data_IF_927696692062
#
_entry.id   IF_927696692062
#
_cell.length_a   1.000
_cell.length_b   1.000
_cell.length_c   1.000
_cell.angle_alpha   90.00
_cell.angle_beta   90.00
_cell.angle_gamma   90.00
#
_symmetry.space_group_name_H-M   'P 1'
#
loop_
_entity.id
_entity.type
_entity.pdbx_description
1 polymer ?
#
# COMPACT_ATOMS: atom_id res chain seq x y z
N UNK A 1 27.57 -18.32 18.54
CA UNK A 1 27.24 -18.19 19.99
C UNK A 1 25.35 -17.37 19.63
N UNK A 2 24.56 -18.27 20.27
CA UNK A 2 24.43 -19.84 20.48
C UNK A 2 23.18 -20.44 19.99
N UNK A 3 23.36 -21.45 19.82
CA UNK A 3 22.71 -22.71 20.57
C UNK A 3 20.91 -22.64 20.21
N UNK A 4 20.10 -23.87 19.84
CA UNK A 4 18.97 -24.47 19.75
C UNK A 4 18.89 -25.21 21.21
N UNK A 5 17.72 -25.49 21.86
CA UNK A 5 16.74 -26.92 21.41
C UNK A 5 15.79 -26.49 21.03
N UNK A 6 14.39 -27.50 21.29
CA UNK A 6 14.47 -29.05 21.25
C UNK A 6 13.08 -29.55 19.90
N UNK A 7 12.52 -30.50 20.61
CA UNK A 7 11.42 -31.20 19.71
C UNK A 7 9.99 -30.98 20.24
N UNK A 8 9.19 -32.04 19.90
CA UNK A 8 7.74 -31.88 19.97
C UNK A 8 6.48 -32.79 19.46
N UNK A 9 5.93 -34.06 19.73
CA UNK A 9 5.49 -34.74 18.21
C UNK A 9 3.82 -34.92 18.37
N UNK A 10 3.58 -35.35 17.22
CA UNK A 10 2.30 -36.46 17.09
C UNK A 10 1.42 -35.61 15.35
N UNK A 11 0.75 -36.12 14.91
CA UNK A 11 -0.02 -37.31 14.97
C UNK A 11 0.01 -38.34 13.56
N UNK A 12 -0.21 -39.96 13.66
CA UNK A 12 -0.14 -40.23 12.46
C UNK A 12 -1.32 -40.38 11.66
N UNK A 13 -1.14 -40.49 10.47
CA UNK A 13 -2.31 -41.76 9.31
C UNK A 13 -1.96 -42.71 8.49
N UNK A 14 -2.16 -43.73 9.15
CA UNK A 14 -1.95 -45.03 8.60
C UNK A 14 -3.46 -45.17 7.27
N UNK A 15 -2.93 -45.50 6.26
CA UNK A 15 -4.41 -45.82 5.25
C UNK A 15 -3.26 -46.69 4.16
N UNK A 16 -3.58 -48.51 4.68
CA UNK A 16 -4.13 -49.33 3.80
C UNK A 16 -3.72 -49.10 2.39
N UNK A 17 -3.78 -50.30 1.52
CA UNK A 17 -3.71 -51.42 1.92
C UNK A 17 -4.59 -52.65 1.08
N UNK A 18 -3.73 -52.73 -0.15
CA UNK A 18 -4.15 -53.95 -1.24
C UNK A 18 -3.24 -55.12 -1.33
N UNK A 19 -3.51 -56.44 -0.58
CA UNK A 19 -3.01 -57.62 -0.45
C UNK A 19 -2.05 -58.00 -2.07
N UNK A 20 -0.86 -58.25 -2.07
CA UNK A 20 -0.15 -59.55 -2.74
C UNK A 20 -0.23 -60.45 -2.00
N UNK A 21 -1.75 -61.43 -3.19
CA UNK A 21 -1.74 -62.83 -2.40
C UNK A 21 -0.59 -63.55 -3.25
N UNK A 22 0.18 -63.88 -2.14
CA UNK A 22 1.36 -64.77 -2.28
C UNK A 22 0.98 -66.11 -2.41
N UNK A 23 1.07 -66.80 -3.72
CA UNK A 23 0.36 -68.36 -3.51
C UNK A 23 1.87 -69.06 -2.93
N UNK A 24 1.84 -69.48 -2.07
CA UNK A 24 2.64 -70.75 -1.56
C UNK A 24 2.24 -71.89 -2.20
N UNK A 25 3.37 -72.07 -3.71
CA UNK A 25 3.43 -73.68 -4.33
C UNK A 25 4.11 -74.12 -2.93
N UNK A 26 3.23 -75.77 -2.99
CA UNK A 26 3.53 -76.78 -1.89
C UNK A 26 4.89 -77.84 -2.33
N UNK A 27 6.17 -76.89 -2.73
CA UNK A 27 7.10 -77.99 -3.15
C UNK A 27 7.09 -79.23 -2.68
N UNK A 28 7.10 -80.22 -3.31
CA UNK A 28 7.17 -81.62 -3.62
C UNK A 28 8.69 -82.15 -3.29
N UNK A 29 9.41 -82.58 -1.86
CA UNK A 29 10.46 -83.07 -1.96
C UNK A 29 10.64 -84.69 -2.52
N UNK A 30 11.36 -84.40 -3.47
CA UNK A 30 11.87 -85.77 -4.43
C UNK A 30 13.29 -85.57 -4.27
N UNK A 31 13.72 -86.67 -3.75
CA UNK A 31 14.83 -87.39 -3.53
C UNK A 31 16.31 -86.05 -3.65
N UNK A 32 17.21 -86.72 -2.65
CA UNK A 32 18.48 -86.04 -2.72
C UNK A 32 19.05 -86.54 -3.73
N UNK A 33 19.30 -85.29 -4.74
CA UNK A 33 20.54 -85.67 -5.97
C UNK A 33 21.62 -85.35 -5.47
N UNK A 34 22.49 -86.63 -5.19
CA UNK A 34 23.74 -86.00 -5.27
C UNK A 34 24.56 -85.76 -6.46
N UNK A 35 24.92 -84.56 -6.52
CA UNK A 35 24.63 -84.07 -8.01
C UNK A 35 26.48 -84.54 -8.12
N UNK A 36 26.59 -85.34 -8.99
CA UNK A 36 27.79 -85.37 -10.03
C UNK A 36 28.19 -84.29 -10.87
N UNK A 37 29.24 -83.11 -10.23
CA UNK A 37 29.61 -82.74 -11.53
C UNK A 37 29.34 -81.29 -11.74
N UNK A 38 30.14 -80.16 -11.58
CA UNK A 38 29.91 -78.88 -12.23
C UNK A 38 28.83 -77.83 -12.30
N UNK A 39 27.83 -78.20 -11.67
CA UNK A 39 26.20 -77.57 -12.65
C UNK A 39 26.15 -76.80 -11.12
N UNK A 40 26.05 -77.19 -9.80
CA UNK A 40 25.61 -75.99 -9.01
C UNK A 40 26.31 -74.85 -8.87
N UNK A 41 27.64 -75.26 -9.22
CA UNK A 41 28.78 -73.97 -8.81
C UNK A 41 28.78 -73.02 -9.69
N UNK A 42 27.74 -73.27 -10.65
CA UNK A 42 27.03 -72.51 -12.22
C UNK A 42 26.46 -71.38 -11.48
N UNK A 43 25.63 -72.17 -11.06
CA UNK A 43 24.08 -71.88 -10.32
C UNK A 43 24.27 -70.80 -8.97
N UNK A 44 25.39 -71.20 -7.93
CA UNK A 44 25.62 -70.37 -7.27
C UNK A 44 26.49 -68.84 -7.73
N UNK A 45 26.89 -68.93 -8.91
CA UNK A 45 28.21 -68.10 -9.46
C UNK A 45 27.24 -66.71 -10.74
N UNK A 46 25.78 -67.61 -10.74
CA UNK A 46 24.83 -66.92 -11.47
C UNK A 46 23.78 -65.99 -10.83
N UNK A 47 23.58 -66.70 -9.16
CA UNK A 47 22.59 -66.30 -8.09
C UNK A 47 23.39 -64.89 -7.78
N UNK A 48 24.89 -64.98 -7.42
CA UNK A 48 25.84 -63.97 -6.83
C UNK A 48 25.39 -63.09 -7.72
N UNK A 49 26.01 -62.57 -9.08
CA UNK A 49 26.09 -62.12 -9.98
C UNK A 49 24.31 -61.40 -9.79
N UNK A 50 23.18 -62.45 -10.30
CA UNK A 50 21.62 -61.56 -10.55
C UNK A 50 21.80 -60.78 -8.52
N UNK A 51 22.00 -61.46 -7.65
CA UNK A 51 22.43 -60.28 -6.05
C UNK A 51 22.74 -59.17 -6.76
N UNK A 52 24.09 -59.14 -6.67
CA UNK A 52 24.99 -57.98 -7.33
C UNK A 52 24.36 -57.18 -8.06
N UNK A 53 23.50 -57.52 -9.44
CA UNK A 53 23.08 -56.97 -10.41
C UNK A 53 21.46 -56.22 -10.07
N UNK A 54 21.16 -56.72 -8.77
CA UNK A 54 19.70 -56.09 -8.28
C UNK A 54 20.25 -55.23 -7.38
N UNK A 55 21.63 -55.31 -6.24
CA UNK A 55 21.47 -53.98 -5.65
C UNK A 55 21.52 -52.97 -6.16
N UNK A 56 23.15 -52.84 -7.69
CA UNK A 56 23.21 -51.78 -8.24
C UNK A 56 21.85 -51.34 -8.87
N UNK A 57 21.26 -52.01 -9.43
CA UNK A 57 20.33 -51.92 -10.13
C UNK A 57 19.34 -50.80 -9.30
N UNK A 58 19.01 -51.39 -7.21
CA UNK A 58 18.24 -50.13 -6.78
C UNK A 58 19.24 -49.29 -5.88
N UNK A 59 20.30 -49.18 -5.99
CA UNK A 59 21.30 -48.07 -6.02
C UNK A 59 21.10 -46.92 -6.99
N UNK A 60 21.04 -47.31 -8.16
CA UNK A 60 20.68 -46.35 -9.20
C UNK A 60 19.37 -45.97 -9.16
N UNK A 61 18.04 -46.74 -9.04
CA UNK A 61 16.63 -46.25 -8.85
C UNK A 61 17.03 -45.27 -7.74
N UNK A 62 17.53 -45.44 -6.54
CA UNK A 62 17.31 -44.33 -5.20
C UNK A 62 18.28 -42.93 -6.02
N UNK A 63 19.39 -43.38 -6.52
CA UNK A 63 19.90 -42.21 -6.97
C UNK A 63 19.00 -41.48 -8.11
N UNK A 64 18.46 -41.72 -8.89
CA UNK A 64 17.12 -41.00 -9.93
C UNK A 64 16.52 -41.11 -8.79
N UNK A 65 15.68 -41.43 -8.03
CA UNK A 65 14.77 -40.26 -7.32
C UNK A 65 15.22 -39.73 -6.49
N UNK A 66 16.50 -39.51 -5.62
CA UNK A 66 17.24 -38.03 -5.11
C UNK A 66 17.19 -37.11 -6.31
N UNK A 67 17.64 -37.68 -7.37
CA UNK A 67 17.76 -36.51 -8.64
C UNK A 67 16.29 -35.71 -8.72
N UNK A 68 15.62 -36.91 -8.79
CA UNK A 68 14.33 -36.11 -9.56
C UNK A 68 13.48 -35.23 -8.35
N UNK A 69 13.81 -35.73 -6.64
CA UNK A 69 13.26 -34.82 -6.09
C UNK A 69 14.54 -33.49 -5.66
N UNK A 70 15.86 -33.39 -5.89
CA UNK A 70 16.41 -32.17 -6.06
C UNK A 70 15.96 -31.69 -7.53
N UNK A 71 15.37 -32.22 -8.70
CA UNK A 71 14.91 -30.97 -9.65
C UNK A 71 13.50 -30.13 -9.26
N UNK A 72 12.51 -31.10 -8.24
CA UNK A 72 11.51 -30.79 -8.12
C UNK A 72 11.70 -29.41 -6.91
N UNK A 73 12.68 -30.05 -6.55
CA UNK A 73 12.92 -28.78 -4.82
C UNK A 73 13.71 -27.52 -5.74
N UNK A 74 14.30 -27.59 -6.97
CA UNK A 74 15.21 -26.75 -7.55
C UNK A 74 13.68 -25.51 -8.21
N UNK A 75 12.91 -26.65 -9.07
CA UNK A 75 12.27 -25.91 -9.84
C UNK A 75 11.39 -24.96 -8.89
N UNK A 76 10.81 -25.30 -7.80
CA UNK A 76 9.92 -24.34 -6.77
C UNK A 76 10.64 -23.22 -6.55
N UNK A 77 12.23 -23.70 -6.06
CA UNK A 77 13.21 -22.30 -5.21
C UNK A 77 12.67 -20.91 -6.85
N UNK A 78 13.13 -21.72 -8.23
CA UNK A 78 13.45 -20.91 -9.10
C UNK A 78 12.21 -19.91 -9.14
N UNK A 79 11.24 -20.82 -9.35
CA UNK A 79 9.72 -19.85 -9.23
C UNK A 79 9.41 -18.77 -7.86
N UNK A 80 9.86 -19.25 -6.31
CA UNK A 80 9.86 -18.35 -5.74
C UNK A 80 10.55 -17.31 -5.77
N UNK A 81 11.63 -18.02 -6.23
CA UNK A 81 13.14 -16.79 -6.93
C UNK A 81 12.61 -15.38 -8.05
N UNK A 82 11.56 -16.16 -8.88
CA UNK A 82 10.79 -15.34 -9.86
C UNK A 82 10.50 -14.22 -9.13
N UNK A 83 9.22 -14.94 -8.48
CA UNK A 83 7.72 -14.10 -7.73
C UNK A 83 8.16 -13.00 -6.96
N UNK A 84 9.66 -13.60 -5.97
CA UNK A 84 10.73 -12.16 -4.89
C UNK A 84 10.97 -11.06 -6.23
N UNK A 85 11.59 -11.51 -7.16
CA UNK A 85 12.08 -10.49 -8.26
C UNK A 85 11.10 -9.48 -9.04
N UNK A 86 9.97 -10.09 -9.01
CA UNK A 86 8.41 -9.51 -9.47
C UNK A 86 8.07 -8.31 -8.46
N UNK A 87 8.05 -8.69 -7.15
CA UNK A 87 7.56 -7.96 -6.22
C UNK A 87 8.48 -6.76 -6.27
N UNK A 88 9.99 -7.02 -5.97
CA UNK A 88 10.83 -6.51 -5.85
C UNK A 88 10.72 -5.13 -6.94
N UNK A 89 10.45 -5.58 -7.98
CA UNK A 89 10.41 -4.87 -9.04
C UNK A 89 9.30 -3.63 -8.98
N UNK A 90 8.39 -4.65 -8.75
CA UNK A 90 6.68 -3.47 -8.48
C UNK A 90 7.08 -2.17 -7.56
N UNK A 91 7.46 -2.89 -6.56
CA UNK A 91 8.34 -1.73 -4.98
C UNK A 91 9.15 -0.87 -5.71
N UNK A 92 10.14 -1.35 -6.21
CA UNK A 92 10.81 0.12 -6.61
C UNK A 92 9.88 0.97 -7.66
N UNK A 93 9.02 0.65 -9.00
CA UNK A 93 7.89 1.29 -9.22
C UNK A 93 7.55 1.72 -8.94
N UNK A 94 6.58 1.83 -7.49
CA UNK A 94 6.22 2.53 -6.88
C UNK A 94 6.79 3.38 -6.04
N UNK A 95 7.85 3.24 -5.43
CA UNK A 95 8.96 4.24 -5.26
C UNK A 95 9.36 5.28 -5.81
N UNK A 96 10.03 4.89 -7.05
CA UNK A 96 10.04 5.71 -8.20
C UNK A 96 8.82 6.94 -8.05
N UNK A 97 7.23 6.13 -8.61
CA UNK A 97 6.44 7.41 -8.38
C UNK A 97 6.06 7.97 -7.62
N UNK A 98 6.10 7.85 -6.05
CA UNK A 98 6.19 8.25 -4.96
C UNK A 98 6.99 9.30 -4.78
N UNK A 99 8.35 8.82 -5.00
CA UNK A 99 9.28 10.23 -4.82
C UNK A 99 8.71 11.36 -6.47
N UNK A 100 8.37 10.86 -7.25
CA UNK A 100 8.42 12.13 -8.11
C UNK A 100 6.76 13.07 -7.60
N UNK A 101 5.87 12.15 -7.12
CA UNK A 101 5.08 12.55 -6.53
C UNK A 101 5.43 13.78 -5.33
N UNK A 102 6.60 13.24 -4.52
CA UNK A 102 7.09 14.33 -3.27
C UNK A 102 7.40 15.18 -4.02
N UNK A 103 8.90 14.94 -5.35
CA UNK A 103 9.32 16.37 -6.03
C UNK A 103 8.38 17.61 -6.47
N UNK A 104 6.96 17.03 -7.00
CA UNK A 104 5.84 18.05 -7.47
C UNK A 104 5.28 18.35 -6.44
N UNK A 105 4.80 18.21 -5.34
CA UNK A 105 4.27 18.55 -3.97
C UNK A 105 5.65 19.65 -3.36
N UNK A 106 7.25 19.58 -3.66
CA UNK A 106 8.05 20.21 -3.53
C UNK A 106 7.90 21.75 -4.06
N UNK A 107 7.56 21.63 -5.26
CA UNK A 107 7.97 22.25 -6.09
C UNK A 107 6.62 23.18 -6.40
N UNK A 108 5.41 22.65 -5.88
CA UNK A 108 4.29 23.51 -5.64
C UNK A 108 4.22 24.14 -4.51
N UNK A 109 4.84 24.00 -3.19
CA UNK A 109 5.05 24.58 -2.21
C UNK A 109 6.05 25.70 -2.64
N UNK A 110 7.29 25.53 -3.50
CA UNK A 110 8.16 26.73 -3.30
C UNK A 110 7.46 27.74 -4.65
N UNK A 111 6.18 27.47 -5.25
CA UNK A 111 5.41 28.64 -6.15
C UNK A 111 4.61 29.07 -5.05
N UNK A 112 4.07 28.50 -4.16
CA UNK A 112 3.32 29.25 -2.91
C UNK A 112 4.18 29.72 -2.22
N UNK A 113 5.04 29.64 -1.86
CA UNK A 113 6.31 30.11 -0.50
C UNK A 113 6.50 31.77 -1.68
N UNK A 114 6.59 31.73 -3.05
CA UNK A 114 7.11 32.70 -4.01
C UNK A 114 5.78 34.01 -3.59
N UNK A 115 4.23 33.22 -4.01
CA UNK A 115 3.40 34.05 -3.96
C UNK A 115 2.82 34.73 -3.10
N UNK A 116 3.10 34.00 -1.72
CA UNK A 116 2.50 34.62 -0.48
C UNK A 116 3.48 35.93 0.15
N UNK A 117 5.13 35.51 -0.67
CA UNK A 117 6.08 36.53 -0.41
C UNK A 117 5.77 37.28 -1.27
N UNK A 118 5.39 37.64 -2.49
CA UNK A 118 4.65 38.58 -2.99
C UNK A 118 3.42 39.29 -2.84
N UNK A 119 2.37 38.63 -2.26
CA UNK A 119 1.49 39.21 -1.79
C UNK A 119 1.42 40.27 -0.66
N UNK A 120 2.38 39.31 0.36
CA UNK A 120 2.74 39.93 1.56
C UNK A 120 3.67 41.35 0.90
N UNK A 121 4.23 41.28 0.57
CA UNK A 121 5.34 42.90 -0.11
C UNK A 121 3.73 44.11 -0.66
N UNK A 122 3.43 43.18 -1.52
CA UNK A 122 1.95 44.38 -2.31
C UNK A 122 1.06 44.95 -0.93
N UNK A 123 0.69 43.99 -0.15
CA UNK A 123 0.00 44.35 1.21
C UNK A 123 0.50 45.18 2.00
N UNK A 124 2.04 45.17 1.98
CA UNK A 124 3.06 46.69 2.81
C UNK A 124 3.32 47.79 2.50
N UNK A 125 2.95 47.34 1.05
CA UNK A 125 3.27 48.91 0.19
C UNK A 125 1.45 49.46 -0.06
N UNK A 126 0.61 49.14 0.08
CA UNK A 126 -0.54 49.23 -0.14
C UNK A 126 -0.95 49.56 1.52
N UNK A 127 -0.84 49.53 2.58
CA UNK A 127 -0.31 49.54 3.78
C UNK A 127 0.81 51.26 3.50
N UNK A 128 1.39 50.88 3.34
CA UNK A 128 2.24 52.35 3.41
C UNK A 128 1.75 53.49 2.29
N UNK A 129 1.43 53.03 1.33
CA UNK A 129 0.54 54.12 0.37
C UNK A 129 -0.47 54.56 1.11
N UNK A 130 -1.48 53.55 1.71
CA UNK A 130 -2.91 54.29 3.18
C UNK A 130 -2.18 55.24 3.82
N UNK A 131 -1.18 54.79 4.41
CA UNK A 131 -0.91 55.74 5.49
C UNK A 131 -0.40 57.32 5.20
N UNK A 132 0.66 57.06 4.17
CA UNK A 132 0.98 58.34 3.36
C UNK A 132 -0.49 59.24 2.77
N UNK A 133 -1.13 58.29 1.86
CA UNK A 133 -1.93 59.47 1.49
C UNK A 133 -3.52 60.14 2.48
N UNK A 134 -3.41 59.22 4.02
CA UNK A 134 -4.08 59.20 4.72
C UNK A 134 -3.33 60.43 5.84
N UNK A 135 -1.98 60.49 6.16
CA UNK A 135 -1.35 61.34 7.34
C UNK A 135 -0.72 62.62 6.54
N UNK A 136 -0.53 62.82 5.09
CA UNK A 136 -0.31 63.57 4.51
C UNK A 136 -1.15 64.60 3.38
N UNK A 137 -1.52 63.74 2.42
CA UNK A 137 -2.15 64.94 1.27
C UNK A 137 -3.83 65.11 1.65
N UNK A 138 -4.59 63.87 2.49
CA UNK A 138 -5.97 63.98 3.07
C UNK A 138 -6.20 64.87 3.96
N UNK A 139 -4.97 64.70 5.44
CA UNK A 139 -4.97 65.68 6.31
C UNK A 139 -4.98 66.86 6.24
N UNK A 140 -4.02 67.43 4.98
CA UNK A 140 -4.07 68.86 5.25
C UNK A 140 -5.04 69.48 3.64
N UNK A 141 -5.89 67.99 3.07
CA UNK A 141 -6.83 69.09 2.56
C UNK A 141 -7.78 69.14 3.31
N UNK A 142 -8.33 68.22 4.01
CA UNK A 142 -9.47 68.35 5.09
C UNK A 142 -8.47 69.23 6.37
N UNK A 143 -7.73 70.10 6.39
CA UNK A 143 -7.83 71.27 7.18
C UNK A 143 -8.01 72.41 6.49
N UNK A 144 -7.56 72.59 5.16
CA UNK A 144 -7.96 73.77 4.44
C UNK A 144 -9.81 73.91 4.31
N UNK A 145 -10.37 72.55 4.22
CA UNK A 145 -11.44 72.66 3.71
C UNK A 145 -12.21 72.86 5.15
N UNK A 146 -11.84 72.88 6.04
CA UNK A 146 -12.17 72.88 7.85
C UNK A 146 -12.21 74.26 8.00
N UNK A 147 -11.03 74.97 7.48
CA UNK A 147 -10.83 76.47 7.51
C UNK A 147 -11.90 77.17 6.54
N UNK A 148 -11.81 76.54 5.42
CA UNK A 148 -12.93 77.49 4.49
C UNK A 148 -14.80 77.15 4.91
N UNK A 149 -14.60 76.11 5.20
CA UNK A 149 -16.19 75.63 6.17
C UNK A 149 -16.76 76.92 7.42
N UNK A 150 -15.10 76.93 8.42
CA UNK A 150 -15.39 77.71 9.70
C UNK A 150 -15.84 79.25 8.93
N UNK A 151 -14.70 79.69 7.95
CA UNK A 151 -15.10 81.17 7.26
C UNK A 151 -16.51 81.57 6.97
N UNK A 152 -17.30 80.03 6.57
CA UNK A 152 -18.51 80.16 5.68
C UNK A 152 -19.60 79.83 6.86
N UNK A 153 -19.13 79.85 7.85
CA UNK A 153 -20.05 78.90 9.15
C UNK A 153 -20.56 77.55 9.15
N UNK A 154 -20.03 77.16 8.37
CA UNK A 154 -20.75 75.39 8.04
C UNK A 154 -20.19 74.91 9.40
N UNK A 155 -20.64 73.44 9.52
CA UNK A 155 -20.15 72.21 10.50
C UNK A 155 -18.63 71.85 9.54
N UNK A 156 -17.54 71.61 10.36
CA UNK A 156 -16.60 70.67 9.93
C UNK A 156 -16.89 69.24 8.76
N UNK A 157 -16.15 69.07 8.31
CA UNK A 157 -16.42 67.48 7.39
C UNK A 157 -15.98 66.24 8.34
N UNK A 158 -16.56 65.32 8.68
CA UNK A 158 -16.99 64.16 8.73
C UNK A 158 -15.52 62.92 8.90
N UNK A 159 -15.14 62.80 9.82
CA UNK A 159 -13.74 61.87 10.41
C UNK A 159 -13.57 61.21 8.91
N UNK A 160 -12.42 61.10 8.58
CA UNK A 160 -12.16 59.71 7.26
C UNK A 160 -12.55 58.36 8.27
N UNK A 161 -12.56 58.15 9.18
CA UNK A 161 -12.42 57.03 10.02
C UNK A 161 -14.16 56.54 10.04
N UNK A 162 -15.09 57.21 10.01
CA UNK A 162 -16.64 57.52 9.87
C UNK A 162 -17.14 57.19 8.56
N UNK A 163 -16.51 57.86 7.68
CA UNK A 163 -16.23 57.58 5.98
C UNK A 163 -15.96 55.85 6.27
N UNK A 164 -14.73 55.43 6.65
CA UNK A 164 -14.38 54.30 6.16
C UNK A 164 -15.40 53.35 7.05
N UNK A 165 -15.84 53.32 8.17
CA UNK A 165 -16.73 52.40 9.09
C UNK A 165 -17.88 52.41 8.33
N UNK A 166 -18.57 53.63 7.44
CA UNK A 166 -20.13 53.48 6.90
C UNK A 166 -19.33 52.79 5.68
N UNK A 167 -18.63 52.61 5.13
CA UNK A 167 -18.45 51.95 3.51
C UNK A 167 -17.83 50.83 3.97
N UNK A 168 -16.93 50.16 5.00
CA UNK A 168 -17.44 48.88 5.62
C UNK A 168 -18.39 48.03 5.49
N UNK A 169 -19.88 48.66 6.39
CA UNK A 169 -20.85 48.37 6.50
C UNK A 169 -21.49 48.14 5.51
N UNK A 170 -21.32 49.10 4.69
CA UNK A 170 -21.70 49.01 2.98
C UNK A 170 -21.67 47.77 2.26
N UNK A 171 -20.10 47.33 2.44
CA UNK A 171 -19.25 46.24 1.55
C UNK A 171 -20.18 44.89 2.26
N UNK A 172 -20.15 45.14 3.29
CA UNK A 172 -20.21 43.73 4.50
C UNK A 172 -21.93 43.12 4.06
N UNK A 173 -22.96 44.28 3.95
CA UNK A 173 -24.42 44.56 3.71
C UNK A 173 -24.20 43.75 1.80
N UNK A 174 -23.35 44.08 1.08
CA UNK A 174 -23.29 43.90 -0.19
C UNK A 174 -22.95 42.80 -0.61
N UNK A 175 -21.83 42.23 0.31
CA UNK A 175 -21.25 40.74 0.39
C UNK A 175 -22.21 39.84 0.87
N UNK A 176 -23.04 40.26 1.81
CA UNK A 176 -24.30 39.25 2.50
C UNK A 176 -25.41 38.82 1.63
N UNK A 177 -25.79 40.28 0.69
CA UNK A 177 -27.01 40.11 -0.27
C UNK A 177 -26.59 39.02 -1.23
N UNK A 178 -24.91 39.18 -2.20
CA UNK A 178 -24.77 38.43 -3.10
C UNK A 178 -24.27 37.03 -2.60
N UNK A 179 -23.80 36.86 -1.45
CA UNK A 179 -23.67 35.56 -1.29
C UNK A 179 -25.32 34.69 -1.16
N UNK A 180 -26.53 35.01 -0.96
CA UNK A 180 -28.04 34.81 -0.87
C UNK A 180 -27.92 34.79 -2.32
N UNK A 181 -27.33 34.98 -3.41
CA UNK A 181 -27.49 34.27 -4.72
C UNK A 181 -27.05 33.25 -4.97
N UNK A 182 -26.19 32.87 -4.97
CA UNK A 182 -25.14 31.81 -4.91
C UNK A 182 -25.89 30.38 -4.27
N UNK A 183 -26.43 30.17 -3.40
CA UNK A 183 -26.35 29.07 -2.76
C UNK A 183 -27.96 28.53 -2.63
N UNK A 184 -28.61 28.89 -4.16
CA UNK A 184 -29.56 27.70 -4.96
C UNK A 184 -28.65 26.89 -6.11
N UNK A 185 -27.42 26.71 -6.18
CA UNK A 185 -26.63 26.31 -7.10
C UNK A 185 -26.71 24.83 -6.20
N UNK A 186 -26.89 23.57 -7.37
CA UNK A 186 -26.96 22.28 -6.77
C UNK A 186 -25.33 21.66 -6.69
N UNK A 187 -26.07 21.24 -4.99
CA UNK A 187 -24.73 20.35 -3.87
C UNK A 187 -23.65 19.78 -4.52
N UNK A 188 -22.19 20.47 -4.32
CA UNK A 188 -21.19 19.83 -5.26
C UNK A 188 -20.64 18.35 -4.88
N UNK A 189 -21.30 17.50 -5.92
CA UNK A 189 -20.64 16.49 -5.85
C UNK A 189 -19.41 15.95 -6.17
N UNK A 190 -18.77 15.32 -5.02
CA UNK A 190 -17.27 14.62 -4.83
C UNK A 190 -16.57 14.97 -5.75
N UNK A 191 -15.59 15.63 -5.60
CA UNK A 191 -14.22 15.72 -6.97
C UNK A 191 -13.35 14.43 -6.76
N UNK A 192 -13.73 13.15 -7.85
CA UNK A 192 -12.55 12.44 -7.94
C UNK A 192 -11.61 13.03 -8.82
N UNK A 193 -10.60 13.12 -8.55
CA UNK A 193 -9.77 13.73 -9.63
C UNK A 193 -8.72 12.07 -10.29
N UNK A 194 -8.89 12.24 -11.49
CA UNK A 194 -8.03 11.67 -12.63
C UNK A 194 -8.36 11.71 -13.50
N UNK A 195 -7.30 12.39 -14.53
CA UNK A 195 -7.63 12.33 -16.31
C UNK A 195 -6.54 11.36 -16.57
N UNK A 196 -6.74 10.92 -18.20
CA UNK A 196 -7.69 10.66 -18.98
C UNK A 196 -6.89 9.66 -19.99
N UNK A 197 -7.97 9.23 -20.93
CA UNK A 197 -7.73 8.20 -22.31
C UNK A 197 -7.21 7.54 -22.65
N UNK A 198 -6.73 6.22 -23.07
CA UNK A 198 -7.40 6.06 -24.81
C UNK A 198 -8.06 4.60 -24.80
N UNK A 199 -8.46 4.14 -25.56
CA UNK A 199 -9.42 3.30 -26.16
C UNK A 199 -8.45 1.61 -26.11
N UNK A 200 -9.21 0.12 -26.16
CA UNK A 200 -10.18 0.25 -26.63
C UNK A 200 -10.17 -1.15 -26.68
N UNK A 201 -11.87 -1.70 -26.85
CA UNK A 201 -12.43 -3.35 -26.80
C UNK A 201 -12.77 -4.14 -25.84
N UNK A 202 -13.90 -4.87 -25.83
CA UNK A 202 -14.39 -6.15 -25.12
C UNK A 202 -15.42 -6.25 -23.78
N UNK A 203 -16.23 -6.80 -24.33
CA UNK A 203 -17.34 -7.01 -23.43
C UNK A 203 -17.58 -7.85 -21.74
N UNK A 204 -18.13 -7.21 -21.51
CA UNK A 204 -19.08 -8.67 -20.46
C UNK A 204 -20.36 -7.67 -19.56
N UNK A 205 -20.64 -8.37 -19.29
CA UNK A 205 -22.20 -7.98 -18.72
C UNK A 205 -22.30 -7.42 -17.26
N UNK A 206 -22.69 -6.90 -16.70
CA UNK A 206 -23.24 -6.81 -15.70
C UNK A 206 -24.04 -7.71 -14.69
N UNK A 207 -24.72 -8.14 -13.28
CA UNK A 207 -25.42 -7.28 -11.98
C UNK A 207 -24.60 -7.40 -10.80
N UNK A 208 -24.90 -6.27 -10.12
CA UNK A 208 -24.86 -5.69 -8.42
C UNK A 208 -24.90 -6.99 -8.05
N UNK A 209 -23.97 -7.07 -6.92
CA UNK A 209 -24.14 -6.94 -5.46
C UNK A 209 -22.75 -6.12 -4.39
N UNK A 210 -23.19 -4.99 -3.59
CA UNK A 210 -23.19 -4.30 -2.85
C UNK A 210 -21.63 -4.31 -2.08
N UNK A 211 -20.95 -2.88 -2.11
CA UNK A 211 -19.72 -3.28 -1.33
C UNK A 211 -19.81 -3.73 0.46
N UNK A 212 -18.92 -4.31 0.66
CA UNK A 212 -18.78 -4.86 2.28
C UNK A 212 -18.39 -3.99 2.80
N UNK A 213 -19.14 -2.77 3.35
CA UNK A 213 -18.93 -1.58 4.23
C UNK A 213 -18.92 -1.65 6.00
N UNK A 214 -17.94 -1.83 6.53
CA UNK A 214 -17.48 -1.87 7.77
C UNK A 214 -17.71 -3.08 8.55
N UNK A 215 -15.74 -3.28 9.13
CA UNK A 215 -16.23 -4.13 10.11
C UNK A 215 -16.55 -4.06 11.20
N UNK A 216 -17.66 -5.11 11.82
CA UNK A 216 -18.56 -5.22 13.04
C UNK A 216 -17.61 -5.19 14.23
N UNK A 217 -17.61 -4.32 15.13
CA UNK A 217 -17.70 -4.14 16.71
C UNK A 217 -16.07 -3.87 17.20
N UNK A 218 -16.34 -2.83 17.64
CA UNK A 218 -15.28 -2.14 18.92
C UNK A 218 -15.57 -3.10 20.32
N UNK A 219 -15.07 -4.12 20.78
CA UNK A 219 -14.66 -4.12 21.89
C UNK A 219 -14.14 -3.98 22.74
N UNK A 220 -14.03 -3.00 23.58
CA UNK A 220 -12.99 -2.08 24.68
C UNK A 220 -13.37 -3.18 25.95
N UNK A 221 -12.38 -4.06 26.19
CA UNK A 221 -12.74 -5.19 27.68
C UNK A 221 -12.01 -4.09 28.90
N UNK A 222 -12.29 -3.45 29.46
CA UNK A 222 -11.87 -2.45 30.47
C UNK A 222 -12.20 -2.77 31.86
N UNK A 223 -11.09 -4.35 32.17
CA UNK A 223 -11.02 -4.86 33.99
C UNK A 223 -9.97 -5.57 33.81
N UNK A 224 -9.19 -5.26 35.03
CA UNK A 224 -8.53 -4.91 36.20
C UNK A 224 -7.50 -5.31 36.70
N UNK A 225 -7.28 -4.20 37.53
CA UNK A 225 -6.60 -4.47 38.73
C UNK A 225 -5.84 -5.21 39.16
N UNK A 226 -4.68 -4.35 40.45
CA UNK A 226 -3.62 -4.89 41.17
C UNK A 226 -2.60 -4.63 40.58
N UNK A 227 -1.74 -3.99 41.23
CA UNK A 227 -1.39 -3.54 43.13
C UNK A 227 -0.18 -4.20 43.18
N UNK A 228 0.78 -3.54 43.17
CA UNK A 228 1.92 -3.52 44.61
C UNK A 228 2.83 -2.32 43.84
N UNK A 229 3.28 -1.75 44.80
CA UNK A 229 3.98 -1.45 46.20
C UNK A 229 5.18 -1.86 46.03
N UNK A 230 6.04 -0.78 46.89
CA UNK A 230 7.80 -0.89 47.24
C UNK A 230 8.80 -1.27 46.04
#
# INVERSE_FOLDING_TARGET
MSQTPQAGPSTASLVSGYGSTIRVAKETYTNPLVAKGDDWTKSLVQLAKTAELKKHALTLQVHTAHILSAHASLDEKDKALQDVKEQKNRLESERARLLNCLREVNEDRDKVDILEATINKECDDLRSRIQQITEGDYNSAKSEVDRLRQELGQEPMPSLQHMLEEKSAAYLRGRRLNASTDVSGPIPKKRTAATPRPEETSATESPAKRPRGRPRGSKNKNKGSGGNDD
#
